data_IF_807025849083
#
_entry.id   IF_807025849083
#
_cell.length_a   1.000
_cell.length_b   1.000
_cell.length_c   1.000
_cell.angle_alpha   90.00
_cell.angle_beta   90.00
_cell.angle_gamma   90.00
#
_symmetry.space_group_name_H-M   'P 1'
#
loop_
_entity.id
_entity.type
_entity.pdbx_description
1 polymer ?
#
# COMPACT_ATOMS: atom_id res chain seq x y z
N UNK A 1 -6.84 -8.13 5.07
CA UNK A 1 -5.84 -7.60 5.31
C UNK A 1 -5.64 -6.68 4.62
N UNK A 2 -4.85 -5.36 3.85
CA UNK A 2 -4.36 -4.70 2.58
C UNK A 2 -2.84 -5.03 2.60
N UNK A 3 -2.52 -5.39 1.23
CA UNK A 3 -1.01 -6.00 1.05
C UNK A 3 -0.48 -5.07 0.41
N UNK A 4 0.76 -4.41 0.87
CA UNK A 4 1.76 -3.50 0.13
C UNK A 4 3.22 -4.07 -0.50
N UNK A 5 2.70 -3.77 -1.79
CA UNK A 5 4.41 -4.69 -2.29
C UNK A 5 5.48 -3.64 -2.92
N UNK A 6 6.57 -4.18 -1.79
CA UNK A 6 8.24 -3.16 -2.30
C UNK A 6 8.45 -3.96 -3.21
N UNK A 7 8.61 -3.02 -4.85
CA UNK A 7 9.87 -3.86 -5.77
C UNK A 7 10.35 -2.59 -6.42
N UNK A 8 11.28 -2.86 -7.10
CA UNK A 8 12.10 -2.36 -7.56
C UNK A 8 13.27 -2.89 -7.73
N UNK A 9 14.62 -2.50 -8.37
CA UNK A 9 16.08 -2.94 -8.57
C UNK A 9 16.58 -3.08 -7.64
N UNK A 10 17.59 -3.93 -7.72
CA UNK A 10 18.53 -4.25 -6.85
C UNK A 10 19.23 -2.91 -6.39
N UNK A 11 19.84 -2.75 -5.10
CA UNK A 11 20.33 -1.47 -4.29
C UNK A 11 19.71 -0.09 -4.31
N UNK A 12 18.58 -0.08 -5.35
CA UNK A 12 17.64 1.23 -4.92
C UNK A 12 17.39 1.78 -3.11
N UNK A 13 17.60 0.58 -2.17
CA UNK A 13 17.29 0.70 -1.16
C UNK A 13 16.01 0.39 -0.41
N UNK A 14 15.34 -0.35 -1.09
CA UNK A 14 14.71 -1.17 -1.25
C UNK A 14 14.33 -1.99 0.30
N UNK A 15 15.48 -2.94 0.68
CA UNK A 15 15.41 -3.25 2.18
C UNK A 15 15.48 -1.93 3.17
N UNK A 16 16.13 -1.31 2.53
CA UNK A 16 16.38 0.22 3.88
C UNK A 16 14.95 0.77 4.35
N UNK A 17 14.43 0.56 3.43
CA UNK A 17 12.54 1.00 3.11
C UNK A 17 11.56 0.24 4.04
N UNK A 18 11.98 -1.17 3.60
CA UNK A 18 11.39 -2.57 4.08
C UNK A 18 11.22 -2.01 5.91
N UNK A 19 12.47 -1.91 6.24
CA UNK A 19 13.16 -2.02 7.60
C UNK A 19 12.90 -1.17 8.35
N UNK A 20 13.00 0.42 7.61
CA UNK A 20 12.07 1.51 8.49
C UNK A 20 10.79 1.24 8.92
N UNK A 21 10.39 0.92 7.86
CA UNK A 21 9.11 1.11 7.88
C UNK A 21 8.70 -0.53 8.51
N UNK A 22 8.88 -1.22 8.87
CA UNK A 22 8.27 -2.01 9.65
C UNK A 22 9.01 -2.09 10.91
N UNK A 23 10.17 -1.30 11.09
CA UNK A 23 10.71 -1.30 12.88
C UNK A 23 10.31 -0.87 13.87
N UNK A 24 9.26 -1.15 14.24
CA UNK A 24 8.42 -1.14 16.10
C UNK A 24 7.22 -1.76 16.03
N UNK A 25 7.42 -2.87 17.24
CA UNK A 25 6.50 -3.27 17.62
C UNK A 25 5.68 -4.26 17.34
N UNK A 26 5.79 -5.67 16.41
CA UNK A 26 5.24 -6.93 16.70
C UNK A 26 5.75 -8.05 17.06
N UNK A 27 5.29 -7.92 18.08
CA UNK A 27 5.47 -9.16 19.02
C UNK A 27 4.93 -9.75 17.82
N UNK A 28 5.42 -11.15 17.09
CA UNK A 28 4.96 -12.09 16.30
C UNK A 28 3.73 -12.63 17.08
N UNK A 29 2.99 -12.40 18.11
CA UNK A 29 2.19 -12.78 18.53
C UNK A 29 0.59 -12.35 18.23
N UNK A 30 -0.54 -13.30 17.80
CA UNK A 30 -2.22 -13.54 17.98
C UNK A 30 -2.26 -12.27 16.76
N UNK A 31 -2.33 -11.91 15.69
CA UNK A 31 -3.01 -12.23 14.47
C UNK A 31 -3.09 -13.30 13.93
N UNK A 32 -4.26 -13.70 13.80
CA UNK A 32 -4.89 -15.09 13.35
C UNK A 32 -4.92 -15.19 11.93
N UNK A 33 -3.94 -14.97 11.45
CA UNK A 33 -3.63 -15.22 9.97
C UNK A 33 -2.18 -15.07 9.41
N UNK A 34 -1.23 -14.14 9.99
CA UNK A 34 0.20 -14.44 9.80
C UNK A 34 0.59 -15.83 9.53
N UNK A 35 0.97 -16.20 7.90
CA UNK A 35 2.11 -16.86 7.63
C UNK A 35 3.53 -16.32 7.94
N UNK A 36 4.36 -17.30 8.57
CA UNK A 36 6.05 -16.67 8.76
C UNK A 36 6.36 -17.30 7.66
N UNK A 37 6.42 -15.56 6.62
CA UNK A 37 7.22 -15.95 5.00
C UNK A 37 7.99 -15.04 5.44
N UNK A 38 9.41 -15.09 5.66
CA UNK A 38 10.47 -14.24 5.79
C UNK A 38 10.58 -12.67 5.07
N UNK A 39 9.63 -12.54 4.04
CA UNK A 39 9.73 -11.26 3.20
C UNK A 39 8.65 -10.48 3.15
N UNK A 40 7.62 -11.45 4.51
CA UNK A 40 6.42 -10.51 5.03
C UNK A 40 6.36 -10.05 6.15
N UNK A 41 5.88 -8.47 6.04
CA UNK A 41 5.96 -7.95 7.43
C UNK A 41 4.86 -7.28 7.63
N UNK A 42 4.37 -6.61 8.84
CA UNK A 42 3.21 -5.59 9.55
C UNK A 42 4.37 -4.05 9.84
N UNK A 43 3.18 -3.25 8.49
CA UNK A 43 3.31 -1.75 8.28
C UNK A 43 2.65 -1.37 9.16
N UNK A 44 2.44 0.21 9.40
CA UNK A 44 1.29 0.87 9.67
C UNK A 44 0.55 1.96 8.57
N UNK A 45 -0.41 2.43 8.40
CA UNK A 45 -0.83 3.88 7.78
C UNK A 45 -1.05 4.43 8.73
N UNK A 46 -0.65 6.08 8.17
CA UNK A 46 -1.04 6.72 9.13
C UNK A 46 -2.53 7.24 8.82
N UNK A 47 -3.42 7.53 10.36
CA UNK A 47 -4.64 8.83 9.82
C UNK A 47 -4.81 9.77 11.00
N UNK A 48 -5.90 10.75 11.25
CA UNK A 48 -6.13 10.70 12.15
C UNK A 48 -7.25 10.57 13.10
N UNK A 49 -6.66 10.39 14.27
CA UNK A 49 -7.62 9.76 15.61
C UNK A 49 -8.47 10.57 16.26
N UNK A 50 -10.06 10.12 15.68
CA UNK A 50 -11.15 10.62 16.64
C UNK A 50 -11.23 11.01 17.65
N UNK A 51 -10.15 10.64 18.61
CA UNK A 51 -9.65 10.64 19.82
C UNK A 51 -9.57 12.21 20.00
N UNK A 52 -9.26 12.87 19.02
CA UNK A 52 -9.18 14.06 19.33
C UNK A 52 -10.54 15.38 19.46
N UNK A 53 -11.40 14.54 19.10
CA UNK A 53 -13.07 15.22 19.25
C UNK A 53 -13.10 14.45 21.26
N UNK A 54 -12.30 14.07 21.54
CA UNK A 54 -12.96 13.76 23.41
C UNK A 54 -11.66 14.67 23.75
N UNK A 55 -12.39 14.73 25.17
CA UNK A 55 -11.38 15.04 26.44
C UNK A 55 -10.45 14.08 26.92
N UNK A 56 -10.81 13.17 26.80
CA UNK A 56 -9.98 11.96 26.97
C UNK A 56 -9.07 11.44 25.95
N UNK A 57 -7.98 11.12 25.87
CA UNK A 57 -7.60 10.22 24.24
C UNK A 57 -7.70 8.95 24.27
N UNK A 58 -8.00 7.96 23.24
CA UNK A 58 -8.01 6.69 23.61
C UNK A 58 -6.66 6.44 23.86
N UNK A 59 -6.59 5.19 24.43
CA UNK A 59 -5.27 4.70 25.04
C UNK A 59 -4.77 3.49 24.34
N UNK A 60 -5.30 3.37 22.86
CA UNK A 60 -5.19 1.99 22.10
C UNK A 60 -3.71 1.99 21.58
N UNK A 61 -2.93 0.97 21.73
CA UNK A 61 -1.60 1.01 21.62
C UNK A 61 -0.63 1.40 20.23
N UNK A 62 -1.81 1.89 19.48
CA UNK A 62 -1.20 1.78 17.60
C UNK A 62 -2.38 3.35 17.57
N UNK A 63 -2.33 4.06 18.95
CA UNK A 63 -2.71 5.56 18.67
C UNK A 63 -1.71 6.69 19.65
N UNK A 64 -0.99 7.30 19.06
CA UNK A 64 -0.14 8.28 19.77
C UNK A 64 -0.30 9.85 19.92
N UNK A 65 -0.69 10.37 20.73
CA UNK A 65 -1.18 11.48 20.83
C UNK A 65 -2.14 11.92 19.59
N UNK A 66 -3.05 11.09 19.35
CA UNK A 66 -4.00 11.81 18.08
C UNK A 66 -3.94 11.32 16.50
N UNK A 67 -2.76 10.27 16.72
CA UNK A 67 -2.35 9.73 14.94
C UNK A 67 -2.36 8.89 15.47
N UNK A 68 -3.63 7.44 14.31
CA UNK A 68 -4.01 6.38 15.04
C UNK A 68 -2.86 5.75 13.54
N UNK A 69 -2.24 4.83 13.80
CA UNK A 69 -1.39 3.66 12.82
C UNK A 69 -2.31 2.58 13.11
N UNK A 70 -2.53 2.20 11.92
CA UNK A 70 -3.80 1.26 11.25
C UNK A 70 -3.11 -0.19 10.53
N UNK A 71 -2.89 -1.32 10.89
CA UNK A 71 -1.90 -2.05 10.58
C UNK A 71 -2.15 -2.79 9.25
N UNK A 72 -1.25 -2.71 7.77
CA UNK A 72 -1.42 -3.42 6.82
C UNK A 72 -0.13 -4.45 6.94
N UNK A 73 -0.34 -4.93 5.87
CA UNK A 73 0.26 -6.10 5.04
C UNK A 73 1.90 -5.44 4.43
N UNK A 74 3.19 -4.86 4.87
CA UNK A 74 4.14 -5.33 3.77
C UNK A 74 4.81 -6.49 3.47
N UNK A 75 5.26 -6.56 1.39
CA UNK A 75 5.82 -7.60 1.04
C UNK A 75 7.05 -7.34 0.48
N UNK A 76 8.20 -7.52 0.75
CA UNK A 76 9.52 -7.39 0.19
C UNK A 76 9.77 -8.28 -0.81
N UNK A 77 9.71 -7.69 -2.14
CA UNK A 77 9.81 -8.74 -3.59
C UNK A 77 11.32 -8.09 -3.66
N UNK A 78 12.30 -9.41 -3.70
CA UNK A 78 13.30 -9.60 -4.33
C UNK A 78 13.41 -8.19 -5.16
N UNK A 79 14.76 -7.93 -5.99
CA UNK A 79 15.03 -6.99 -6.49
C UNK A 79 14.87 -7.83 -8.20
N UNK A 80 14.40 -6.65 -8.80
CA UNK A 80 13.80 -6.93 -10.30
C UNK A 80 14.98 -6.02 -11.21
N UNK A 81 15.69 -7.22 -12.10
CA UNK A 81 16.28 -6.47 -13.22
C UNK A 81 15.65 -6.95 -14.80
N UNK A 82 15.59 -6.00 -15.82
CA UNK A 82 15.48 -6.19 -16.94
C UNK A 82 15.37 -7.48 -17.65
N UNK A 83 14.35 -8.15 -18.17
CA UNK A 83 13.58 -8.92 -18.64
C UNK A 83 13.39 -10.32 -17.81
N UNK A 84 12.97 -9.85 -17.07
CA UNK A 84 12.51 -10.59 -16.02
C UNK A 84 11.33 -11.48 -16.33
N UNK A 85 10.71 -11.24 -17.07
CA UNK A 85 8.92 -11.51 -17.88
C UNK A 85 9.35 -12.65 -19.08
N UNK A 86 11.07 -12.44 -19.20
CA UNK A 86 11.26 -13.77 -20.28
C UNK A 86 11.56 -15.06 -19.52
N UNK A 87 11.69 -15.02 -18.03
CA UNK A 87 11.55 -15.96 -17.81
C UNK A 87 12.93 -17.10 -17.61
N UNK A 88 13.95 -15.99 -17.60
CA UNK A 88 15.55 -16.49 -17.97
C UNK A 88 15.72 -16.01 -15.95
N UNK A 89 16.24 -16.70 -14.59
CA UNK A 89 16.58 -16.82 -13.59
C UNK A 89 15.19 -16.56 -13.17
N UNK A 90 15.18 -16.19 -11.16
CA UNK A 90 14.20 -15.97 -10.82
C UNK A 90 12.93 -14.38 -11.05
N UNK A 91 13.19 -14.10 -11.77
CA UNK A 91 12.23 -13.02 -12.14
C UNK A 91 10.76 -13.42 -12.21
N UNK A 92 10.89 -14.57 -12.82
CA UNK A 92 8.94 -14.46 -12.93
C UNK A 92 8.58 -14.92 -11.32
N UNK A 93 9.51 -15.63 -10.55
CA UNK A 93 8.91 -16.08 -9.02
C UNK A 93 8.31 -14.67 -8.37
N UNK A 94 9.27 -13.83 -8.69
CA UNK A 94 9.44 -12.07 -8.17
C UNK A 94 8.36 -11.68 -8.39
N UNK A 95 7.51 -11.83 -9.68
CA UNK A 95 6.52 -11.09 -10.49
C UNK A 95 5.13 -11.81 -9.92
N UNK A 96 5.48 -12.91 -10.02
CA UNK A 96 4.10 -14.58 -8.97
C UNK A 96 4.28 -13.66 -7.70
N UNK A 97 5.51 -13.32 -7.02
CA UNK A 97 4.99 -12.51 -5.42
C UNK A 97 4.39 -11.09 -5.84
N UNK A 98 4.61 -10.60 -6.40
CA UNK A 98 4.13 -9.30 -6.66
C UNK A 98 2.11 -9.39 -6.91
N UNK A 99 1.87 -10.16 -7.43
CA UNK A 99 0.43 -10.49 -7.62
C UNK A 99 -0.50 -10.94 -5.80
N UNK A 100 0.32 -11.08 -4.81
CA UNK A 100 -0.30 -11.28 -3.88
C UNK A 100 -0.38 -9.55 -2.92
N UNK A 101 -0.44 -8.79 -3.88
CA UNK A 101 -0.15 -7.28 -3.21
C UNK A 101 -1.48 -6.55 -3.79
N UNK A 102 -2.23 -6.18 -2.60
CA UNK A 102 -3.17 -5.13 -3.35
C UNK A 102 -2.39 -3.61 -4.18
N UNK A 103 -1.39 -2.99 -3.96
CA UNK A 103 -0.83 -1.97 -4.21
C UNK A 103 0.88 -2.26 -4.24
N UNK A 104 1.34 -1.62 -4.90
CA UNK A 104 2.71 -1.84 -5.17
C UNK A 104 3.26 -0.15 -5.17
N UNK A 105 4.53 -0.32 -3.89
CA UNK A 105 5.66 0.86 -4.07
C UNK A 105 6.36 0.71 -5.18
N UNK A 106 7.07 0.85 -5.92
CA UNK A 106 8.04 0.95 -6.93
C UNK A 106 9.30 1.96 -6.30
N UNK A 107 10.11 1.38 -5.86
CA UNK A 107 11.48 2.22 -4.86
C UNK A 107 12.56 2.26 -6.07
N UNK A 108 12.61 3.60 -6.25
CA UNK A 108 13.65 4.28 -7.64
C UNK A 108 15.03 4.93 -6.98
N UNK A 109 15.62 4.46 -7.44
CA UNK A 109 17.12 5.52 -6.81
C UNK A 109 17.12 6.61 -7.63
N UNK A 110 16.62 7.98 -6.95
CA UNK A 110 16.67 9.47 -7.46
C UNK A 110 18.14 10.17 -7.73
N UNK A 111 18.62 9.42 -6.90
CA UNK A 111 20.48 9.99 -7.54
C UNK A 111 20.82 9.14 -8.58
N UNK A 112 20.06 8.56 -9.37
CA UNK A 112 20.97 8.22 -10.69
C UNK A 112 21.94 7.49 -10.37
N UNK A 113 22.47 7.39 -8.77
CA UNK A 113 23.90 6.04 -8.59
C UNK A 113 23.66 4.61 -8.59
N UNK A 114 22.25 4.12 -9.47
CA UNK A 114 22.96 2.84 -9.86
C UNK A 114 22.14 2.61 -11.17
N UNK A 115 22.71 1.86 -11.61
CA UNK A 115 22.72 1.73 -13.48
C UNK A 115 21.19 0.30 -13.67
N UNK A 116 21.06 0.25 -14.45
CA UNK A 116 19.69 -0.81 -15.04
C UNK A 116 19.55 -2.45 -13.76
N UNK A 117 20.85 -2.84 -13.72
CA UNK A 117 20.89 -3.77 -13.30
C UNK A 117 21.30 -3.79 -12.15
N UNK A 118 20.65 -2.37 -11.40
CA UNK A 118 21.23 -1.98 -10.03
C UNK A 118 22.79 -1.83 -9.58
N UNK A 119 23.61 -1.98 -10.24
CA UNK A 119 25.12 -1.78 -9.94
C UNK A 119 25.29 -0.44 -9.74
N UNK A 120 26.18 0.11 -8.69
CA UNK A 120 26.65 0.90 -7.93
C UNK A 120 27.25 1.76 -9.45
N UNK A 121 26.72 3.52 -9.53
CA UNK A 121 27.85 3.97 -10.35
C UNK A 121 28.19 5.59 -9.62
N UNK A 122 28.49 6.28 -10.20
CA UNK A 122 28.30 7.39 -9.75
C UNK A 122 26.82 8.50 -9.58
N UNK A 123 26.51 9.31 -8.47
CA UNK A 123 25.35 9.68 -8.80
C UNK A 123 25.39 10.84 -9.86
N UNK A 124 24.33 10.26 -10.22
CA UNK A 124 23.44 11.48 -11.76
C UNK A 124 24.28 10.48 -13.13
N UNK A 125 24.90 9.17 -13.17
CA UNK A 125 25.15 8.66 -14.05
C UNK A 125 23.93 7.49 -14.50
N UNK A 126 23.14 7.48 -14.58
CA UNK A 126 22.06 6.81 -14.83
C UNK A 126 20.68 7.53 -14.65
N UNK A 127 19.41 7.84 -15.65
CA UNK A 127 18.38 8.42 -15.28
C UNK A 127 17.37 7.98 -14.53
N UNK A 128 16.37 8.56 -13.70
CA UNK A 128 15.61 7.55 -12.63
C UNK A 128 14.44 7.11 -13.19
N UNK A 129 14.30 8.47 -14.44
CA UNK A 129 13.20 8.36 -15.14
C UNK A 129 13.26 6.83 -16.15
N UNK A 130 13.85 6.60 -16.58
CA UNK A 130 14.04 4.91 -17.38
C UNK A 130 13.61 4.00 -16.29
N UNK A 131 13.78 3.84 -14.86
CA UNK A 131 13.53 2.65 -13.89
C UNK A 131 11.62 3.02 -13.11
N UNK A 132 11.29 4.37 -13.63
CA UNK A 132 9.73 4.06 -13.08
C UNK A 132 9.10 3.18 -14.05
N UNK A 133 9.05 3.10 -15.08
CA UNK A 133 8.27 2.66 -16.19
C UNK A 133 8.56 0.54 -15.83
N UNK A 134 9.50 0.53 -15.32
CA UNK A 134 10.69 -0.49 -15.31
C UNK A 134 9.74 -1.46 -14.86
N UNK A 135 9.15 -1.35 -13.77
CA UNK A 135 8.14 -2.45 -12.70
C UNK A 135 6.95 -2.47 -13.62
N UNK A 136 6.63 -1.39 -14.04
CA UNK A 136 4.93 -1.38 -14.85
C UNK A 136 5.28 -2.08 -15.92
N UNK A 137 6.30 -2.19 -17.28
CA UNK A 137 6.62 -2.89 -18.35
C UNK A 137 6.49 -3.99 -18.28
N UNK A 138 7.72 -4.68 -17.27
CA UNK A 138 7.93 -6.13 -16.79
C UNK A 138 6.17 -6.49 -16.67
N UNK A 139 5.42 -6.12 -15.53
CA UNK A 139 4.38 -6.80 -15.06
C UNK A 139 3.51 -6.64 -16.03
N UNK A 140 2.80 -5.71 -17.11
CA UNK A 140 2.20 -5.80 -18.11
C UNK A 140 2.77 -6.68 -19.44
N UNK A 141 4.11 -7.17 -19.37
CA UNK A 141 4.56 -7.88 -20.27
C UNK A 141 4.41 -9.80 -20.14
N UNK A 142 5.03 -9.51 -18.87
CA UNK A 142 4.71 -10.95 -18.09
C UNK A 142 3.53 -11.23 -17.47
N UNK A 143 2.27 -10.68 -17.72
CA UNK A 143 0.95 -10.92 -17.28
C UNK A 143 0.50 -11.33 -19.36
N UNK A 144 0.33 -10.17 -20.04
CA UNK A 144 0.13 -10.67 -21.63
C UNK A 144 1.00 -12.13 -21.88
N UNK A 145 2.20 -12.55 -21.37
CA UNK A 145 2.73 -13.61 -21.59
C UNK A 145 1.46 -14.56 -20.93
N UNK A 146 1.02 -14.71 -19.98
CA UNK A 146 0.29 -15.62 -19.25
C UNK A 146 -1.28 -15.60 -19.85
N UNK A 147 -1.46 -14.48 -20.23
CA UNK A 147 -2.74 -14.49 -21.26
C UNK A 147 -2.47 -15.48 -22.41
N UNK A 148 -1.65 -15.31 -23.35
CA UNK A 148 -0.88 -15.82 -24.59
C UNK A 148 -0.95 -17.54 -24.68
N UNK A 149 0.09 -17.99 -23.55
CA UNK A 149 -0.31 -19.19 -22.93
C UNK A 149 -1.53 -19.90 -22.94
N UNK A 150 -2.14 -19.05 -22.43
CA UNK A 150 -3.59 -19.71 -22.25
C UNK A 150 -4.81 -19.41 -23.23
N UNK A 151 -4.53 -18.44 -24.07
CA UNK A 151 -5.26 -18.18 -24.77
C UNK A 151 -5.80 -19.09 -25.14
N UNK A 152 -5.42 -20.13 -25.97
CA UNK A 152 -5.96 -21.47 -26.73
C UNK A 152 -7.21 -21.96 -26.11
N UNK A 153 -7.32 -21.84 -24.38
CA UNK A 153 -8.23 -22.67 -23.56
C UNK A 153 -9.86 -21.63 -24.07
N UNK A 154 -9.29 -20.80 -23.70
CA UNK A 154 -10.22 -19.54 -24.27
C UNK A 154 -10.50 -19.77 -25.57
N UNK A 155 -10.09 -19.96 -26.84
CA UNK A 155 -10.64 -19.60 -28.04
C UNK A 155 -11.15 -21.52 -28.21
N UNK A 156 -10.54 -22.19 -27.43
CA UNK A 156 -11.64 -23.04 -27.64
C UNK A 156 -12.46 -23.21 -27.09
N UNK A 157 -12.79 -22.89 -25.60
CA UNK A 157 -14.22 -22.86 -24.80
C UNK A 157 -15.07 -21.88 -25.82
N UNK A 158 -14.74 -20.71 -26.47
CA UNK A 158 -15.62 -19.76 -27.15
C UNK A 158 -16.58 -20.78 -28.22
N UNK A 159 -16.21 -21.78 -28.59
CA UNK A 159 -17.17 -22.93 -29.72
C UNK A 159 -18.32 -23.10 -28.92
N UNK A 160 -18.62 -23.23 -27.84
CA UNK A 160 -19.65 -23.65 -26.87
C UNK A 160 -20.93 -22.26 -27.17
N UNK A 161 -21.85 -23.00 -27.48
CA UNK A 161 -23.23 -21.75 -27.16
C UNK A 161 -23.45 -21.12 -26.36
N UNK A 162 -23.30 -21.59 -24.93
CA UNK A 162 -23.21 -21.25 -23.59
C UNK A 162 -21.83 -20.70 -23.13
N UNK A 163 -20.95 -20.30 -24.17
CA UNK A 163 -19.42 -19.08 -24.03
C UNK A 163 -20.20 -17.84 -23.18
N UNK A 164 -19.30 -17.96 -22.21
CA UNK A 164 -19.01 -16.42 -21.28
C UNK A 164 -17.90 -15.89 -21.64
N UNK A 165 -17.44 -14.76 -22.46
CA UNK A 165 -15.75 -14.35 -21.90
C UNK A 165 -15.56 -14.02 -20.99
N UNK A 166 -16.45 -13.05 -19.95
CA UNK A 166 -15.99 -12.60 -19.38
C UNK A 166 -16.10 -13.89 -17.71
N UNK A 167 -16.90 -14.30 -17.76
CA UNK A 167 -16.16 -15.82 -17.36
C UNK A 167 -15.19 -16.39 -17.29
N UNK A 168 -14.75 -16.47 -18.79
CA UNK A 168 -13.22 -17.53 -19.27
C UNK A 168 -12.45 -16.62 -18.91
N UNK A 169 -12.32 -15.19 -18.82
CA UNK A 169 -11.30 -14.46 -18.27
C UNK A 169 -11.05 -14.27 -17.40
N UNK A 170 -12.38 -14.19 -16.20
CA UNK A 170 -12.32 -14.27 -14.57
C UNK A 170 -11.71 -15.43 -14.34
N UNK A 171 -11.61 -16.72 -15.12
CA UNK A 171 -11.39 -17.79 -14.57
C UNK A 171 -9.78 -17.94 -14.81
N UNK A 172 -9.35 -17.50 -16.02
CA UNK A 172 -7.26 -17.50 -16.32
C UNK A 172 -7.34 -16.96 -15.37
N UNK A 173 -7.79 -15.62 -15.00
CA UNK A 173 -7.04 -14.04 -14.32
C UNK A 173 -7.03 -14.23 -12.96
N UNK A 174 -8.01 -15.15 -12.57
CA UNK A 174 -8.15 -15.02 -10.74
C UNK A 174 -6.89 -15.18 -10.19
N UNK A 175 -5.78 -15.72 -10.71
CA UNK A 175 -4.71 -16.56 -10.02
C UNK A 175 -4.01 -14.98 -10.10
N UNK A 176 -3.70 -14.03 -10.74
CA UNK A 176 -3.08 -12.87 -10.33
C UNK A 176 -3.98 -11.85 -9.79
N UNK A 177 -5.61 -12.21 -9.18
CA UNK A 177 -5.91 -11.38 -8.14
C UNK A 177 -7.07 -10.23 -8.70
N UNK A 178 -7.68 -10.88 -10.14
CA UNK A 178 -8.65 -10.27 -10.78
C UNK A 178 -9.80 -11.10 -9.99
N UNK A 179 -10.67 -10.17 -9.95
CA UNK A 179 -12.14 -10.56 -9.50
C UNK A 179 -13.19 -10.39 -10.97
N UNK A 180 -14.46 -10.66 -11.03
CA UNK A 180 -15.21 -10.74 -12.47
C UNK A 180 -15.32 -9.41 -12.45
N UNK A 181 -15.63 -8.59 -11.44
CA UNK A 181 -16.24 -6.69 -11.56
C UNK A 181 -14.39 -6.24 -12.15
N UNK A 182 -13.69 -6.16 -11.82
CA UNK A 182 -12.51 -6.23 -12.41
C UNK A 182 -12.53 -6.56 -14.01
N UNK A 183 -12.70 -7.72 -14.22
CA UNK A 183 -12.46 -8.00 -15.58
C UNK A 183 -13.95 -7.56 -16.66
N UNK A 184 -15.10 -7.36 -15.69
CA UNK A 184 -16.50 -6.53 -16.13
C UNK A 184 -15.58 -4.99 -16.76
N UNK A 185 -15.18 -4.40 -15.92
CA UNK A 185 -14.87 -3.05 -16.20
C UNK A 185 -14.02 -2.49 -17.15
N UNK A 186 -12.94 -3.45 -17.27
CA UNK A 186 -11.87 -3.52 -18.50
C UNK A 186 -12.30 -3.84 -19.31
N UNK A 187 -13.37 -4.90 -19.76
CA UNK A 187 -14.26 -5.29 -20.89
C UNK A 187 -15.00 -4.14 -21.54
N UNK A 188 -15.52 -3.41 -20.81
CA UNK A 188 -16.62 -1.67 -20.99
C UNK A 188 -15.38 -0.70 -21.37
N UNK A 189 -14.49 -0.82 -20.82
CA UNK A 189 -13.74 0.29 -20.96
C UNK A 189 -12.82 0.64 -22.14
N UNK A 190 -12.40 -0.69 -22.77
CA UNK A 190 -12.28 -0.71 -24.02
C UNK A 190 -13.05 -2.06 -25.14
N UNK A 191 -12.82 -1.12 -26.25
CA UNK A 191 -13.49 -2.50 -27.12
C UNK A 191 -12.85 -3.39 -27.47
N UNK A 192 -12.84 -4.71 -27.15
CA UNK A 192 -12.12 -5.62 -27.93
C UNK A 192 -13.14 -6.71 -29.15
N UNK A 193 -12.48 -7.54 -30.25
CA UNK A 193 -12.98 -8.12 -30.18
C UNK A 193 -14.11 -8.80 -29.92
N UNK A 194 -15.55 -9.31 -30.40
CA UNK A 194 -16.10 -10.10 -29.71
C UNK A 194 -16.26 -11.74 -30.03
N UNK A 195 -15.38 -12.00 -30.71
CA UNK A 195 -14.91 -13.58 -31.03
C UNK A 195 -13.44 -13.69 -30.52
N UNK A 196 -13.30 -14.45 -29.33
CA UNK A 196 -11.92 -14.75 -28.97
C UNK A 196 -10.67 -15.03 -30.24
N UNK A 197 -11.19 -15.49 -30.87
CA UNK A 197 -10.25 -15.85 -32.46
C UNK A 197 -9.83 -14.54 -33.16
N UNK A 198 -10.43 -13.78 -33.09
CA UNK A 198 -10.19 -12.07 -33.60
C UNK A 198 -9.11 -11.32 -32.93
N UNK A 199 -8.63 -11.88 -31.75
CA UNK A 199 -8.26 -10.93 -31.10
C UNK A 199 -6.82 -11.16 -31.34
N UNK A 200 -5.85 -10.06 -31.49
CA UNK A 200 -4.88 -10.18 -32.02
C UNK A 200 -3.53 -9.99 -30.29
N UNK A 201 -2.33 -10.28 -30.49
CA UNK A 201 -1.35 -9.70 -29.50
C UNK A 201 -1.67 -8.56 -29.01
N UNK A 202 -1.67 -7.28 -29.77
CA UNK A 202 -2.23 -6.60 -29.21
C UNK A 202 -3.36 -6.14 -28.11
N UNK A 203 -4.19 -7.17 -28.86
CA UNK A 203 -5.73 -7.12 -27.54
C UNK A 203 -4.89 -7.81 -26.41
N UNK A 204 -4.32 -8.95 -26.81
CA UNK A 204 -4.09 -9.36 -25.22
C UNK A 204 -3.35 -8.62 -24.38
N UNK A 205 -2.07 -7.68 -24.86
CA UNK A 205 -1.51 -6.91 -24.21
C UNK A 205 -2.48 -5.49 -23.82
N UNK A 206 -2.81 -5.39 -24.22
CA UNK A 206 -4.20 -4.28 -24.13
C UNK A 206 -4.71 -4.86 -22.88
N UNK A 207 -5.46 -5.99 -22.25
CA UNK A 207 -5.97 -7.06 -21.57
C UNK A 207 -5.25 -6.96 -20.72
N UNK A 208 -4.17 -7.18 -20.68
CA UNK A 208 -2.98 -7.58 -19.50
C UNK A 208 -2.78 -5.61 -18.99
N UNK A 209 -2.31 -4.75 -19.23
CA UNK A 209 -1.78 -3.57 -18.92
C UNK A 209 -3.11 -2.97 -18.59
N UNK A 210 -4.59 -3.36 -18.43
CA UNK A 210 -5.80 -2.60 -18.67
C UNK A 210 -6.33 -3.20 -17.25
N UNK A 211 -5.56 -4.71 -16.87
CA UNK A 211 -6.08 -5.36 -15.93
C UNK A 211 -5.21 -4.77 -15.12
N UNK A 212 -3.67 -4.85 -15.05
CA UNK A 212 -2.78 -4.89 -14.39
C UNK A 212 -2.64 -2.99 -13.69
N UNK A 213 -3.02 -2.31 -14.10
CA UNK A 213 -3.60 -1.01 -14.05
C UNK A 213 -4.62 -0.61 -12.70
N UNK A 214 -5.23 -1.46 -12.70
CA UNK A 214 -6.94 -1.71 -12.07
C UNK A 214 -6.71 -2.73 -10.59
N UNK A 215 -5.51 -3.97 -11.25
CA UNK A 215 -5.38 -4.64 -9.84
C UNK A 215 -4.31 -4.19 -9.00
N UNK A 216 -3.44 -3.97 -9.71
CA UNK A 216 -1.94 -3.33 -9.44
C UNK A 216 -1.92 -2.30 -9.44
N UNK A 217 -2.14 -1.22 -9.03
CA UNK A 217 -1.57 -0.07 -9.16
C UNK A 217 -0.56 0.56 -8.05
N UNK A 218 0.33 0.99 -9.06
CA UNK A 218 1.74 1.85 -8.26
C UNK A 218 1.74 3.21 -7.91
N UNK A 219 2.47 3.16 -6.88
CA UNK A 219 2.70 4.61 -6.50
C UNK A 219 4.60 3.84 -6.46
N UNK A 220 4.91 5.48 -7.15
CA UNK A 220 6.79 5.79 -7.69
C UNK A 220 7.04 6.13 -5.94
N UNK A 221 8.05 5.17 -5.22
CA UNK A 221 9.07 5.91 -4.14
C UNK A 221 10.26 6.09 -4.81
N UNK A 222 10.73 7.79 -5.08
CA UNK A 222 11.63 8.04 -5.43
C UNK A 222 12.63 8.10 -4.64
N UNK A 223 13.33 7.28 -3.81
CA UNK A 223 14.25 7.07 -2.62
C UNK A 223 15.91 7.19 -3.06
N UNK A 224 16.31 8.30 -1.94
CA UNK A 224 17.87 8.70 -1.52
C UNK A 224 17.57 10.00 -2.47
N UNK A 225 16.73 10.89 -2.00
CA UNK A 225 16.25 11.85 -2.62
C UNK A 225 17.10 12.98 -1.74
N UNK A 226 17.93 12.72 -0.60
CA UNK A 226 18.84 13.64 -0.14
C UNK A 226 20.19 13.63 -0.36
N UNK A 227 20.34 12.76 -1.36
CA UNK A 227 21.73 12.48 -2.15
C UNK A 227 20.95 12.67 -3.83
N UNK A 228 19.78 12.95 -3.76
CA UNK A 228 19.57 13.51 -5.52
C UNK A 228 20.17 14.49 -5.90
N UNK A 229 20.45 14.69 -7.46
CA UNK A 229 20.76 15.97 -8.02
C UNK A 229 19.55 16.63 -8.38
N UNK A 230 19.35 18.28 -8.10
CA UNK A 230 18.21 18.49 -8.09
C UNK A 230 16.70 18.60 -9.13
N UNK A 231 18.21 18.18 -10.59
CA UNK A 231 17.47 18.27 -11.77
C UNK A 231 16.60 16.93 -11.88
N UNK A 232 17.28 15.68 -11.20
CA UNK A 232 16.27 14.55 -11.11
C UNK A 232 15.39 14.74 -9.94
N UNK A 233 15.17 15.63 -9.01
CA UNK A 233 14.05 15.72 -8.95
C UNK A 233 12.67 16.92 -9.01
N UNK A 234 13.18 17.49 -9.81
CA UNK A 234 12.34 18.26 -10.54
C UNK A 234 11.78 17.60 -11.82
N UNK A 235 12.74 16.79 -12.50
CA UNK A 235 12.31 15.81 -13.65
C UNK A 235 11.24 14.23 -13.19
N UNK A 236 11.75 14.09 -11.69
CA UNK A 236 10.90 13.35 -11.69
C UNK A 236 9.47 13.89 -11.05
N UNK A 237 9.17 14.88 -10.51
CA UNK A 237 8.04 15.73 -10.16
C UNK A 237 6.80 15.89 -11.30
N UNK A 238 7.93 16.09 -12.70
CA UNK A 238 7.25 17.21 -14.08
C UNK A 238 6.90 16.09 -15.14
N UNK A 239 8.12 15.04 -15.07
CA UNK A 239 7.65 14.83 -16.42
C UNK A 239 7.21 12.85 -16.32
N UNK A 240 6.71 12.90 -14.93
CA UNK A 240 6.05 11.18 -14.86
C UNK A 240 4.22 11.33 -14.53
N UNK A 241 3.80 10.73 -15.42
CA UNK A 241 2.08 10.09 -14.70
C UNK A 241 2.47 9.49 -14.16
N UNK A 242 3.26 9.21 -13.22
CA UNK A 242 2.36 8.38 -11.98
C UNK A 242 2.80 9.16 -10.80
N UNK A 243 1.78 8.96 -9.47
CA UNK A 243 2.15 9.64 -8.31
C UNK A 243 3.93 9.32 -7.73
N UNK A 244 4.49 10.19 -7.37
CA UNK A 244 5.83 9.94 -6.95
C UNK A 244 5.87 10.37 -5.40
N UNK A 245 6.13 9.90 -4.50
CA UNK A 245 6.84 10.13 -3.60
C UNK A 245 8.35 10.21 -2.92
N UNK A 246 8.64 11.41 -2.78
CA UNK A 246 10.48 11.50 -2.29
C UNK A 246 10.43 10.78 -0.96
N UNK A 247 11.54 10.02 -0.99
CA UNK A 247 11.94 9.69 0.39
C UNK A 247 13.59 9.59 0.76
N UNK A 248 13.71 9.22 1.73
CA UNK A 248 15.38 9.40 2.35
C UNK A 248 14.97 7.97 3.57
N UNK A 249 14.63 6.54 3.06
CA UNK A 249 14.65 5.28 3.95
C UNK A 249 15.87 5.42 4.82
N UNK A 250 16.71 6.08 4.70
CA UNK A 250 18.02 5.96 5.61
C UNK A 250 17.77 6.58 6.48
N UNK A 251 17.67 7.70 6.36
CA UNK A 251 17.60 9.34 6.87
C UNK A 251 16.10 8.88 8.18
N UNK A 252 15.04 8.24 7.47
CA UNK A 252 13.76 7.28 8.21
C UNK A 252 14.06 6.46 9.38
N UNK A 253 15.09 5.55 8.99
CA UNK A 253 15.73 4.45 9.60
C UNK A 253 16.95 4.88 10.62
N UNK A 254 17.29 6.19 10.89
CA UNK A 254 18.09 6.89 11.82
C UNK A 254 17.51 7.03 12.59
N UNK A 255 16.36 8.42 12.33
CA UNK A 255 15.42 8.83 12.88
C UNK A 255 14.52 7.86 14.50
N UNK A 256 14.17 6.34 13.57
CA UNK A 256 13.47 5.86 14.55
C UNK A 256 13.98 4.94 15.22
N UNK A 257 15.68 4.37 15.03
CA UNK A 257 16.74 4.44 16.42
C UNK A 257 17.00 5.19 17.21
N UNK A 258 16.83 6.60 16.70
CA UNK A 258 17.14 7.60 17.27
C UNK A 258 16.35 7.72 18.68
N UNK A 259 14.73 7.61 17.99
CA UNK A 259 13.31 7.54 18.65
C UNK A 259 13.42 6.83 19.84
N UNK A 260 13.82 5.55 19.50
CA UNK A 260 13.76 3.76 20.47
C UNK A 260 14.79 4.09 21.47
N UNK A 261 16.02 5.54 20.92
CA UNK A 261 17.06 5.11 22.11
C UNK A 261 17.11 6.22 23.09
N UNK A 262 15.94 6.69 22.61
CA UNK A 262 15.04 8.19 23.12
C UNK A 262 15.99 9.54 22.96
N UNK A 263 16.49 9.45 21.64
CA UNK A 263 17.50 10.90 21.35
C UNK A 263 17.04 12.01 20.79
N UNK A 264 15.65 11.36 19.86
CA UNK A 264 14.62 12.34 19.75
C UNK A 264 13.11 11.73 20.08
N UNK A 265 12.44 13.15 19.45
CA UNK A 265 10.71 12.39 19.52
C UNK A 265 10.63 13.16 18.61
N UNK A 266 10.47 12.08 17.49
CA UNK A 266 9.58 12.19 16.76
C UNK A 266 8.80 10.56 15.96
N UNK A 267 6.97 10.72 15.54
CA UNK A 267 6.51 9.78 15.37
C UNK A 267 6.87 9.85 13.55
N UNK A 268 6.62 8.46 13.57
CA UNK A 268 6.69 8.07 11.63
C UNK A 268 5.80 9.17 10.77
N UNK A 269 6.07 9.98 9.88
CA UNK A 269 5.25 10.89 9.24
C UNK A 269 4.95 12.06 9.78
N UNK A 270 5.52 12.50 10.73
CA UNK A 270 6.00 13.79 11.14
C UNK A 270 6.87 14.49 10.42
N UNK A 271 6.35 15.87 10.07
CA UNK A 271 6.78 16.64 9.39
C UNK A 271 8.05 17.30 9.56
N UNK A 272 8.63 16.74 11.10
CA UNK A 272 9.73 17.43 12.07
C UNK A 272 10.27 16.37 13.30
N UNK A 273 11.28 16.66 13.99
CA UNK A 273 11.52 15.57 14.89
C UNK A 273 11.75 16.89 16.13
N UNK A 274 11.98 16.70 17.56
CA UNK A 274 13.05 17.35 18.14
C UNK A 274 14.19 16.60 18.87
N UNK A 275 14.88 16.82 19.25
CA UNK A 275 16.14 16.45 20.03
C UNK A 275 15.72 16.83 21.36
N UNK A 276 15.40 15.64 22.44
CA UNK A 276 15.19 15.28 23.61
C UNK A 276 16.29 16.00 24.27
N UNK A 277 17.71 15.32 24.33
CA UNK A 277 18.86 15.64 25.24
C UNK A 277 20.11 16.31 23.70
N UNK A 278 19.78 17.12 24.22
CA UNK A 278 21.30 18.07 22.99
C UNK A 278 22.67 17.54 23.25
N UNK A 279 22.76 17.19 24.73
CA UNK A 279 23.92 17.39 25.41
C UNK A 279 24.37 15.95 25.02
N UNK A 280 23.22 15.37 25.04
CA UNK A 280 23.99 13.31 24.41
C UNK A 280 24.18 13.04 23.13
N UNK A 281 23.92 14.13 22.82
CA UNK A 281 24.35 14.13 20.78
C UNK A 281 25.40 13.88 20.62
N UNK A 282 26.30 13.35 20.08
CA UNK A 282 27.94 13.34 19.27
C UNK A 282 27.64 14.76 18.25
N UNK A 283 28.73 15.16 18.02
CA UNK A 283 29.00 16.23 16.67
C UNK A 283 28.34 15.23 15.91
N UNK A 284 28.95 14.31 15.32
CA UNK A 284 28.64 13.31 14.34
C UNK A 284 27.29 12.87 14.24
N UNK A 285 26.67 12.69 14.89
CA UNK A 285 25.14 12.08 14.94
C UNK A 285 24.45 13.44 15.04
N UNK A 286 24.63 14.24 15.37
CA UNK A 286 23.98 16.36 15.03
C UNK A 286 23.72 16.01 14.07
N UNK A 287 25.47 16.14 13.16
CA UNK A 287 25.38 16.52 11.57
C UNK A 287 24.20 15.69 10.74
N UNK A 288 24.15 13.87 10.81
CA UNK A 288 23.14 13.37 10.32
C UNK A 288 22.01 13.87 10.71
N UNK A 289 21.27 14.37 11.92
CA UNK A 289 20.13 14.36 12.28
C UNK A 289 19.95 15.77 11.43
N UNK A 290 20.89 16.91 11.30
CA UNK A 290 20.84 18.12 10.45
C UNK A 290 20.59 17.71 8.92
N UNK A 291 21.22 16.77 8.27
CA UNK A 291 21.08 16.22 7.23
C UNK A 291 19.65 15.72 6.77
N UNK A 292 19.31 14.88 8.06
CA UNK A 292 17.68 14.35 7.71
C UNK A 292 16.28 15.57 7.77
N UNK A 293 16.84 16.89 8.68
CA UNK A 293 15.96 17.75 8.59
C UNK A 293 16.21 18.17 7.48
N UNK A 294 17.16 18.52 6.91
CA UNK A 294 17.12 19.37 5.25
C UNK A 294 16.26 18.68 4.58
N UNK A 295 16.09 17.47 4.01
CA UNK A 295 15.10 16.50 3.61
C UNK A 295 14.32 16.86 4.34
N UNK A 296 13.95 16.33 5.78
CA UNK A 296 12.29 16.79 5.70
C UNK A 296 11.77 18.65 5.61
N UNK A 297 12.43 19.18 5.57
CA UNK A 297 12.04 20.73 5.22
C UNK A 297 11.84 20.73 3.70
N UNK A 298 12.25 19.86 2.91
CA UNK A 298 12.34 19.83 1.51
C UNK A 298 11.21 19.13 0.82
N UNK A 299 10.47 17.95 1.14
CA UNK A 299 9.79 17.01 1.14
C UNK A 299 8.77 16.85 2.16
N UNK A 300 8.72 17.49 3.35
CA UNK A 300 7.65 17.24 4.23
C UNK A 300 7.53 16.02 4.71
N UNK A 301 8.61 15.80 5.02
CA UNK A 301 9.34 14.72 6.28
C UNK A 301 9.89 13.50 5.36
N UNK A 302 10.42 12.50 6.02
CA UNK A 302 11.20 11.43 5.17
C UNK A 302 10.56 10.62 4.14
N UNK A 303 9.42 10.80 4.22
CA UNK A 303 8.39 10.15 2.61
C UNK A 303 8.10 8.89 3.06
N UNK A 304 8.69 7.99 3.93
CA UNK A 304 8.63 6.83 4.22
C UNK A 304 7.41 6.97 4.34
N UNK A 305 6.58 7.20 5.48
CA UNK A 305 4.99 7.08 5.85
C UNK A 305 4.24 7.82 5.03
N UNK A 306 4.71 8.75 4.09
CA UNK A 306 3.62 9.18 3.11
C UNK A 306 3.69 8.18 1.90
N UNK A 307 4.62 7.69 2.02
CA UNK A 307 4.44 6.41 0.46
C UNK A 307 3.56 5.33 1.17
N UNK A 308 3.58 5.23 1.98
CA UNK A 308 2.25 4.04 2.64
C UNK A 308 0.92 4.66 2.66
N UNK A 309 0.87 6.00 3.15
CA UNK A 309 -0.40 6.39 3.03
C UNK A 309 -0.97 6.71 2.00
N UNK A 310 0.09 7.51 1.02
CA UNK A 310 -0.39 7.35 -0.79
C UNK A 310 -0.76 6.29 -1.05
N UNK A 311 0.36 4.99 -0.84
CA UNK A 311 -0.71 3.52 -1.30
C UNK A 311 -2.00 3.43 -0.86
N UNK A 312 -1.89 3.51 0.11
CA UNK A 312 -3.72 2.91 0.69
C UNK A 312 -4.58 4.08 0.75
N UNK A 313 -4.33 5.29 0.74
CA UNK A 313 -5.77 5.76 1.27
C UNK A 313 -5.78 6.94 -0.62
N UNK A 314 -5.15 7.49 -1.03
CA UNK A 314 -4.72 7.65 -2.02
C UNK A 314 -5.27 6.81 -3.09
N UNK A 315 -4.43 5.91 -3.53
CA UNK A 315 -3.94 4.97 -4.76
C UNK A 315 -5.34 3.61 -4.20
N UNK A 316 -5.40 3.15 -3.38
CA UNK A 316 -6.44 2.25 -3.13
C UNK A 316 -7.57 2.80 -2.82
N UNK A 317 -8.24 4.08 -2.83
CA UNK A 317 -9.09 5.04 -2.08
C UNK A 317 -9.81 4.14 -0.98
N UNK A 318 -8.96 4.07 0.21
CA UNK A 318 -9.70 3.33 1.19
C UNK A 318 -9.31 4.45 2.32
N UNK A 319 -10.27 4.64 3.49
CA UNK A 319 -10.42 5.26 4.42
C UNK A 319 -10.21 4.40 5.86
N UNK A 320 -10.47 4.68 6.78
CA UNK A 320 -10.33 4.42 8.45
C UNK A 320 -11.46 4.69 9.13
N UNK A 321 -12.38 3.41 9.64
CA UNK A 321 -13.56 3.40 10.43
C UNK A 321 -13.25 2.82 11.44
N UNK A 322 -14.30 3.41 12.98
CA UNK A 322 -13.94 3.17 14.32
C UNK A 322 -15.13 2.18 14.86
N UNK A 323 -15.18 1.20 14.76
CA UNK A 323 -16.01 0.07 15.13
C UNK A 323 -16.16 0.39 17.09
N UNK A 324 -16.93 0.72 17.71
CA UNK A 324 -17.24 0.65 19.35
C UNK A 324 -18.58 0.05 19.57
N UNK A 325 -18.63 -0.56 20.75
CA UNK A 325 -19.61 -0.88 21.42
C UNK A 325 -20.66 0.08 22.26
N UNK A 326 -20.28 0.66 22.86
CA UNK A 326 -21.06 1.91 23.77
C UNK A 326 -20.35 3.45 22.42
N UNK A 327 -21.82 3.70 22.02
CA UNK A 327 -21.93 5.18 20.71
C UNK A 327 -21.58 6.14 21.80
N UNK A 328 -22.11 6.18 23.41
CA UNK A 328 -21.57 7.80 23.93
C UNK A 328 -20.29 7.68 24.72
N UNK A 329 -19.70 6.61 25.06
CA UNK A 329 -18.52 6.41 25.31
C UNK A 329 -17.57 5.98 24.37
N UNK A 330 -17.52 5.58 23.40
CA UNK A 330 -16.56 5.18 22.29
C UNK A 330 -15.78 3.96 22.44
N UNK A 331 -16.53 3.23 23.58
CA UNK A 331 -15.72 1.95 24.28
C UNK A 331 -16.37 1.11 23.38
N UNK A 332 -15.08 -0.19 23.80
CA UNK A 332 -15.88 -1.70 23.77
C UNK A 332 -16.26 -2.15 25.18
N UNK A 333 -16.55 -3.34 25.25
CA UNK A 333 -17.04 -3.57 26.51
C UNK A 333 -16.26 -3.71 27.83
N UNK A 334 -14.97 -3.61 27.52
CA UNK A 334 -14.18 -3.59 28.65
C UNK A 334 -13.34 -2.34 29.21
N UNK A 335 -13.70 -1.65 28.27
CA UNK A 335 -14.34 -0.02 28.83
C UNK A 335 -13.00 1.05 27.87
N UNK A 336 -12.14 0.09 26.92
CA UNK A 336 -11.04 0.65 26.24
C UNK A 336 -11.71 1.43 25.03
N UNK A 337 -11.68 2.93 25.23
CA UNK A 337 -11.52 3.53 23.81
C UNK A 337 -11.00 3.77 22.69
N UNK A 338 -12.04 4.06 21.83
CA UNK A 338 -11.51 3.54 20.21
C UNK A 338 -10.78 2.32 20.20
N UNK A 339 -11.04 0.85 20.41
CA UNK A 339 -9.92 0.01 20.94
C UNK A 339 -9.34 -0.43 19.37
N UNK A 340 -9.89 -1.00 18.25
CA UNK A 340 -9.77 -1.09 16.78
C UNK A 340 -10.32 0.79 15.65
N UNK A 341 -9.53 0.14 14.36
CA UNK A 341 -9.57 0.79 13.64
C UNK A 341 -9.77 -0.62 11.99
N UNK A 342 -10.30 0.30 11.08
CA UNK A 342 -10.47 -0.14 9.82
C UNK A 342 -10.59 0.06 8.73
N UNK A 343 -9.66 -0.64 7.80
CA UNK A 343 -9.39 0.31 6.52
C UNK A 343 -10.96 -0.66 5.19
N UNK A 344 -11.25 0.53 5.15
CA UNK A 344 -12.91 0.19 4.55
C UNK A 344 -12.83 0.79 2.72
N UNK A 345 -12.99 0.15 1.74
CA UNK A 345 -13.35 1.27 0.66
C UNK A 345 -13.91 2.10 0.57
N UNK A 346 -13.75 3.08 -0.54
CA UNK A 346 -14.79 3.98 -1.05
C UNK A 346 -16.20 3.61 -1.10
N UNK A 347 -17.31 3.90 -0.75
CA UNK A 347 -18.98 3.80 -0.71
C UNK A 347 -18.78 2.11 0.13
N UNK A 348 -17.95 1.92 1.25
CA UNK A 348 -18.53 1.05 2.37
C UNK A 348 -19.73 1.63 3.32
N UNK A 349 -20.52 0.67 3.36
CA UNK A 349 -21.38 0.73 4.53
C UNK A 349 -21.08 0.41 5.57
N UNK A 350 -22.01 0.45 7.31
CA UNK A 350 -22.18 -0.07 8.24
C UNK A 350 -21.88 -1.63 8.03
N UNK A 351 -22.61 -2.24 7.47
CA UNK A 351 -22.91 -3.62 6.97
C UNK A 351 -21.13 -4.14 6.51
N UNK A 352 -20.67 -3.20 5.78
CA UNK A 352 -19.30 -3.98 5.49
C UNK A 352 -18.19 -3.45 6.58
N UNK A 353 -18.51 -2.90 7.16
CA UNK A 353 -18.11 -2.36 8.41
C UNK A 353 -17.86 -3.66 9.26
N UNK A 354 -19.07 -3.62 9.49
CA UNK A 354 -19.54 -4.91 10.50
C UNK A 354 -19.08 -6.46 9.43
N UNK A 355 -18.75 -6.71 8.43
CA UNK A 355 -18.02 -7.87 8.04
C UNK A 355 -16.33 -7.76 8.34
N UNK A 356 -15.43 -6.83 8.33
CA UNK A 356 -14.69 -6.48 8.42
C UNK A 356 -14.09 -6.62 10.22
N UNK A 357 -15.13 -6.21 11.20
CA UNK A 357 -15.38 -6.80 12.50
C UNK A 357 -14.75 -8.17 12.84
N UNK A 358 -16.00 -9.01 12.18
CA UNK A 358 -16.30 -10.47 11.84
C UNK A 358 -17.40 -10.91 11.14
N UNK A 359 -16.90 -11.93 10.33
CA UNK A 359 -18.22 -12.52 9.86
C UNK A 359 -19.18 -12.40 10.26
N UNK A 360 -19.76 -13.17 11.60
CA UNK A 360 -20.73 -13.38 12.53
C UNK A 360 -21.51 -12.01 12.81
N UNK A 361 -20.72 -11.21 12.97
CA UNK A 361 -21.21 -9.65 12.94
C UNK A 361 -21.57 -8.93 11.79
N UNK A 362 -21.70 -9.49 10.76
CA UNK A 362 -21.78 -9.19 9.16
C UNK A 362 -23.02 -10.08 9.05
N UNK A 363 -23.08 -10.95 9.11
CA UNK A 363 -24.30 -12.13 8.97
C UNK A 363 -25.61 -11.04 9.76
N UNK A 364 -25.26 -11.40 11.11
CA UNK A 364 -26.32 -11.06 12.23
C UNK A 364 -26.72 -9.14 12.18
N UNK A 365 -26.42 -8.80 10.84
CA UNK A 365 -26.39 -7.28 11.41
C UNK A 365 -27.48 -6.92 11.58
N UNK A 366 -28.06 -6.20 11.97
CA UNK A 366 -29.10 -5.10 12.55
C UNK A 366 -29.17 -3.92 12.02
N UNK A 367 -28.69 -2.99 13.01
CA UNK A 367 -28.67 -1.81 12.05
C UNK A 367 -27.04 -0.67 12.87
N UNK A 368 -26.74 0.51 12.54
CA UNK A 368 -25.94 1.04 12.89
C UNK A 368 -26.60 2.81 13.50
N UNK A 369 -25.49 2.76 14.38
CA UNK A 369 -25.39 3.98 15.32
C UNK A 369 -24.42 4.78 14.98
N UNK A 370 -24.16 6.06 14.38
CA UNK A 370 -23.18 6.79 14.04
C UNK A 370 -22.88 7.60 15.48
N UNK A 371 -21.69 7.41 16.04
CA UNK A 371 -21.73 7.89 17.51
C UNK A 371 -20.81 9.19 17.80
N UNK A 372 -20.92 10.35 16.83
CA UNK A 372 -20.65 10.92 16.55
C UNK A 372 -22.03 11.88 16.62
N UNK A 373 -23.06 11.51 15.56
CA UNK A 373 -24.41 12.62 16.33
C UNK A 373 -25.01 11.72 16.81
N UNK A 374 -25.38 10.87 17.54
CA UNK A 374 -26.09 9.73 18.34
C UNK A 374 -27.22 9.36 17.50
N UNK A 375 -26.91 9.38 16.03
CA UNK A 375 -28.22 8.91 15.30
C UNK A 375 -28.07 7.23 14.80
N UNK A 376 -29.76 6.82 14.42
CA UNK A 376 -29.23 5.49 13.82
C UNK A 376 -29.30 5.80 12.19
N UNK A 377 -28.25 5.14 11.69
CA UNK A 377 -27.95 5.55 10.22
C UNK A 377 -28.59 4.10 9.11
N UNK A 378 -28.72 4.71 7.98
CA UNK A 378 -29.20 3.59 7.36
C UNK A 378 -28.34 2.45 6.74
N UNK A 379 -28.64 1.11 6.19
CA UNK A 379 -27.87 0.05 5.66
C UNK A 379 -27.02 0.67 4.65
N UNK A 380 -27.61 1.51 3.70
CA UNK A 380 -26.95 2.60 2.48
C UNK A 380 -26.20 3.04 2.81
N UNK A 381 -26.09 4.08 4.23
CA UNK A 381 -25.51 5.30 4.76
C UNK A 381 -23.77 4.80 4.04
N UNK A 382 -23.35 5.80 3.17
CA UNK A 382 -21.89 5.56 3.09
C UNK A 382 -21.01 6.00 4.31
N UNK A 383 -20.03 5.22 4.54
CA UNK A 383 -19.16 5.65 5.53
C UNK A 383 -18.05 6.91 5.05
N UNK A 384 -17.51 7.22 5.60
CA UNK A 384 -16.27 8.28 5.83
C UNK A 384 -15.16 8.00 6.35
N UNK A 385 -13.86 8.70 6.31
CA UNK A 385 -12.76 9.00 6.92
C UNK A 385 -13.35 9.18 8.60
N UNK A 386 -12.99 8.55 9.50
CA UNK A 386 -12.81 8.60 10.86
C UNK A 386 -14.16 8.42 11.34
N UNK A 387 -15.31 7.78 10.50
CA UNK A 387 -16.43 7.59 11.65
C UNK A 387 -16.34 6.38 12.22
N UNK A 388 -16.96 6.77 13.52
CA UNK A 388 -17.13 6.04 14.62
C UNK A 388 -18.07 5.61 14.71
N UNK A 389 -18.75 4.27 14.25
CA UNK A 389 -20.09 3.74 14.43
C UNK A 389 -20.28 2.33 14.99
N UNK A 390 -21.26 2.44 15.82
CA UNK A 390 -21.55 1.52 16.86
C UNK A 390 -22.33 0.09 15.79
N UNK A 391 -21.70 -0.58 15.76
CA UNK A 391 -22.86 -2.59 15.13
C UNK A 391 -23.77 -2.73 16.16
N UNK A 392 -24.65 -3.12 15.85
CA UNK A 392 -25.89 -3.64 16.45
C UNK A 392 -26.58 -5.00 15.86
N UNK A 393 -25.58 -6.07 16.19
CA UNK A 393 -25.54 -7.21 15.34
C UNK A 393 -26.35 -8.21 16.92
N UNK A 394 -26.99 -9.51 16.03
CA UNK A 394 -28.04 -10.35 16.72
C UNK A 394 -26.76 -11.71 17.02
N UNK A 395 -25.49 -11.57 16.60
CA UNK A 395 -24.34 -12.27 17.27
C UNK A 395 -24.40 -11.43 18.54
N UNK A 396 -23.69 -11.99 19.87
CA UNK A 396 -23.68 -11.45 20.68
C UNK A 396 -22.33 -10.68 21.02
N UNK A 397 -22.33 -9.38 21.90
CA UNK A 397 -21.20 -8.27 21.64
C UNK A 397 -19.77 -9.15 21.81
#
# INVERSE_FOLDING_TARGET
MITVALAGKPNAGKSTLYTAATMADVDVANYPFTTIDANRGVTHVRTECPCLDREERCGAENCRDGKRYVPVELLDVAGLVPGAHEGKGLGNQFLDELTNADVILNVVDASGGTDAEGEPVPVGSHDPLEDVDFIEREMDLWLAGIIDRNWESVERKSRSPDFDLEEALTDLLTGFGATAADVTAVLRSVEYPADPFKWADADRERLARSLRRRTKPIVVVANKADVAPQEHIDRLREETDQPVVFAAADGELGLRRAAEAGIVAYDPGDPDFEIVDDDAVSESQREGLEGIRDVMDAFEGTGVQTALNTAVYDRLDRFTAYPVQDAAKWTDARGNVLPDAFLLRAGATPKDLAYAVHSDIGEGYLHAIDARSSRRIGEDHELSEGDVIKIVSTAGP
#
